data_IF_088802515540
#
_entry.id   IF_088802515540
#
_cell.length_a   1.000
_cell.length_b   1.000
_cell.length_c   1.000
_cell.angle_alpha   90.00
_cell.angle_beta   90.00
_cell.angle_gamma   90.00
#
_symmetry.space_group_name_H-M   'P 1'
#
loop_
_entity.id
_entity.type
_entity.pdbx_description
1 polymer ?
#
# COMPACT_ATOMS: atom_id res chain seq x y z
N UNK A 1 22.02 10.66 5.50
CA UNK A 1 21.60 9.94 5.19
C UNK A 1 22.33 9.38 3.71
N UNK A 2 23.40 10.50 2.81
CA UNK A 2 24.37 9.72 2.22
C UNK A 2 25.37 9.06 2.77
N UNK A 3 25.61 9.96 3.94
CA UNK A 3 26.88 9.52 4.94
C UNK A 3 26.89 8.48 5.24
N UNK A 4 25.52 7.31 5.22
CA UNK A 4 25.53 6.30 6.01
C UNK A 4 25.58 5.30 4.59
N UNK A 5 25.28 5.55 3.38
CA UNK A 5 25.15 4.98 1.53
C UNK A 5 23.19 4.16 2.07
N UNK A 6 22.43 5.21 2.63
CA UNK A 6 21.34 5.17 2.76
C UNK A 6 20.91 6.02 1.31
N UNK A 7 19.13 5.15 1.30
CA UNK A 7 18.36 5.86 -0.18
C UNK A 7 17.51 6.93 0.46
N UNK A 8 17.42 7.77 0.17
CA UNK A 8 16.26 8.89 0.31
C UNK A 8 15.05 8.54 -0.88
N UNK A 9 13.68 7.90 -0.75
CA UNK A 9 13.14 8.56 -1.88
C UNK A 9 11.99 9.53 -1.13
N UNK A 10 12.38 10.33 -2.00
CA UNK A 10 11.37 11.87 -2.33
C UNK A 10 9.87 11.40 -3.01
N UNK A 11 8.84 11.48 -2.05
CA UNK A 11 7.83 11.00 -2.59
C UNK A 11 6.73 12.46 -3.15
N UNK A 12 6.82 13.01 -4.45
CA UNK A 12 5.95 14.34 -4.12
C UNK A 12 5.12 14.30 -5.46
N UNK A 13 4.38 14.70 -5.51
CA UNK A 13 2.96 15.01 -6.97
C UNK A 13 3.79 15.00 -8.23
N UNK A 14 5.07 15.71 -8.13
CA UNK A 14 5.76 16.30 -9.63
C UNK A 14 7.36 15.90 -9.81
N UNK A 15 7.82 14.70 -8.77
CA UNK A 15 8.72 13.87 -9.16
C UNK A 15 8.73 12.33 -9.73
N UNK A 16 9.50 12.45 -10.46
CA UNK A 16 9.10 10.83 -11.57
C UNK A 16 9.46 9.94 -10.41
N UNK A 17 9.62 10.11 -9.11
CA UNK A 17 9.37 8.84 -8.30
C UNK A 17 7.93 8.22 -8.23
N UNK A 18 7.75 6.76 -8.33
CA UNK A 18 6.75 6.07 -8.32
C UNK A 18 6.70 4.75 -7.18
N UNK A 19 6.20 4.73 -6.57
CA UNK A 19 5.61 3.50 -5.85
C UNK A 19 4.48 2.86 -5.99
N UNK A 20 4.35 1.54 -6.19
CA UNK A 20 2.86 1.32 -6.40
C UNK A 20 2.32 0.97 -5.38
N UNK A 21 0.86 1.16 -5.38
CA UNK A 21 0.19 0.88 -3.96
C UNK A 21 -0.03 -0.42 -3.89
N UNK A 22 -0.49 -0.80 -4.96
CA UNK A 22 -0.56 -3.06 -5.58
C UNK A 22 0.68 -3.61 -4.89
N UNK A 23 2.43 -2.86 -4.81
CA UNK A 23 3.12 -4.05 -4.83
C UNK A 23 2.74 -4.75 -3.61
N UNK A 24 3.11 -6.32 -3.70
CA UNK A 24 3.15 -7.34 -2.63
C UNK A 24 4.02 -8.55 -3.14
N UNK A 25 4.24 -8.85 -2.04
CA UNK A 25 4.96 -10.14 -2.47
C UNK A 25 4.54 -11.46 -1.78
N UNK A 26 5.18 -12.56 -2.55
CA UNK A 26 4.62 -13.76 -2.11
C UNK A 26 5.07 -13.65 -0.59
N UNK A 27 6.10 -13.00 0.02
CA UNK A 27 5.92 -13.27 1.88
C UNK A 27 4.46 -12.43 2.66
N UNK A 28 3.93 -11.90 1.91
CA UNK A 28 3.08 -10.37 2.24
C UNK A 28 2.28 -11.43 3.39
N UNK A 29 1.27 -11.04 4.56
CA UNK A 29 0.33 -12.12 4.98
C UNK A 29 1.05 -12.72 6.15
N UNK A 30 2.17 -12.64 6.56
CA UNK A 30 2.57 -13.43 7.91
C UNK A 30 1.94 -14.76 8.47
N UNK A 31 1.77 -15.20 7.44
CA UNK A 31 1.34 -17.15 7.56
C UNK A 31 0.00 -16.91 6.91
N UNK A 32 -0.77 -15.98 6.65
CA UNK A 32 -2.23 -15.73 6.39
C UNK A 32 -2.12 -15.79 4.79
N UNK A 33 -3.35 -15.68 3.91
CA UNK A 33 -3.25 -15.05 2.40
C UNK A 33 -3.21 -13.96 2.21
N UNK A 34 -1.74 -13.43 1.42
CA UNK A 34 -1.33 -12.44 0.86
C UNK A 34 -2.72 -11.41 0.34
N UNK A 35 -3.31 -11.90 -0.08
CA UNK A 35 -4.42 -11.59 -0.86
C UNK A 35 -5.69 -10.94 -0.30
N UNK A 36 -5.71 -11.21 1.09
CA UNK A 36 -6.61 -11.10 2.19
C UNK A 36 -6.08 -9.42 2.73
N UNK A 37 -4.81 -9.53 2.99
CA UNK A 37 -4.40 -8.53 3.59
C UNK A 37 -4.16 -7.23 2.85
N UNK A 38 -4.22 -7.71 1.61
CA UNK A 38 -4.05 -6.74 0.61
C UNK A 38 -5.17 -5.90 0.27
N UNK A 39 -6.42 -7.19 0.42
CA UNK A 39 -7.66 -6.71 -0.07
C UNK A 39 -8.10 -5.89 1.41
N UNK A 40 -7.86 -5.46 2.18
CA UNK A 40 -8.52 -4.61 3.27
C UNK A 40 -7.14 -3.43 3.27
N UNK A 41 -6.11 -3.61 2.88
CA UNK A 41 -5.63 -2.22 2.62
C UNK A 41 -5.98 -1.26 1.19
N UNK A 42 -6.62 -2.16 -0.02
CA UNK A 42 -7.25 -1.63 -0.88
C UNK A 42 -8.57 -0.98 -0.67
N UNK A 43 -9.77 -1.57 0.36
CA UNK A 43 -10.45 -1.07 1.31
C UNK A 43 -10.40 0.07 2.38
N UNK A 44 -9.10 0.37 2.94
CA UNK A 44 -8.79 1.50 3.22
C UNK A 44 -7.96 2.41 2.66
N UNK A 45 -7.73 2.22 1.49
CA UNK A 45 -7.24 3.30 0.34
C UNK A 45 -8.60 3.91 -0.20
N UNK A 46 -9.52 3.27 -0.35
CA UNK A 46 -10.47 3.74 -1.43
C UNK A 46 -11.29 4.22 -0.28
N UNK A 47 -11.61 3.93 1.04
CA UNK A 47 -12.40 4.86 2.23
C UNK A 47 -11.80 6.17 2.44
N UNK A 48 -10.23 6.23 2.09
CA UNK A 48 -9.56 7.47 2.14
C UNK A 48 -9.86 8.14 1.12
N UNK A 49 -10.46 7.92 -0.17
CA UNK A 49 -10.42 8.42 -1.61
C UNK A 49 -11.80 8.84 -1.52
N UNK A 50 -12.75 7.98 -1.05
CA UNK A 50 -14.17 8.60 -1.21
C UNK A 50 -14.61 9.70 0.13
N UNK A 51 -13.41 9.64 0.76
CA UNK A 51 -13.95 10.57 1.79
C UNK A 51 -14.89 9.77 2.77
N UNK A 52 -14.47 10.67 4.22
CA UNK A 52 -14.98 10.01 5.84
C UNK A 52 -16.99 9.29 5.44
N UNK A 53 -17.44 8.78 4.91
CA UNK A 53 -18.28 7.94 4.28
C UNK A 53 -18.13 6.61 4.16
N UNK A 54 -18.11 5.85 5.02
CA UNK A 54 -17.96 4.67 5.19
C UNK A 54 -18.24 3.92 3.82
N UNK A 55 -17.44 3.26 2.66
CA UNK A 55 -17.88 2.22 1.56
C UNK A 55 -19.23 1.09 1.73
N UNK A 56 -20.20 1.65 1.45
CA UNK A 56 -21.08 0.31 1.76
C UNK A 56 -21.08 -0.92 1.65
N UNK A 57 -21.76 -1.94 2.09
CA UNK A 57 -21.24 -3.05 2.15
C UNK A 57 -20.88 -3.45 0.12
N UNK A 58 -21.75 -3.31 -0.51
CA UNK A 58 -21.35 -3.46 -1.97
C UNK A 58 -20.24 -3.17 -2.42
N UNK A 59 -20.29 -1.78 -2.00
CA UNK A 59 -18.44 -1.17 -2.85
C UNK A 59 -17.83 -2.51 -2.49
N UNK A 60 -17.71 -2.52 -0.90
CA UNK A 60 -16.71 -3.43 0.18
C UNK A 60 -16.30 -4.75 -1.33
N UNK A 61 -17.61 -5.21 -1.20
CA UNK A 61 -17.43 -6.64 -2.11
C UNK A 61 -17.08 -6.57 -3.47
N UNK A 62 -17.36 -5.81 -4.30
CA UNK A 62 -16.88 -5.48 -5.76
C UNK A 62 -15.46 -5.07 -4.76
N UNK A 63 -14.76 -4.06 -4.45
CA UNK A 63 -13.73 -3.85 -4.09
C UNK A 63 -12.69 -5.34 -3.87
N UNK A 64 -13.15 -6.30 -2.94
CA UNK A 64 -12.79 -6.89 -2.73
C UNK A 64 -12.50 -8.33 -4.09
N UNK A 65 -13.54 -8.60 -4.23
CA UNK A 65 -13.74 -9.32 -6.17
C UNK A 65 -12.62 -8.48 -6.50
N UNK A 66 -12.97 -7.31 -7.24
CA UNK A 66 -11.66 -6.80 -8.16
C UNK A 66 -10.17 -7.11 -7.59
N UNK A 67 -10.27 -6.69 -6.83
CA UNK A 67 -8.74 -7.02 -5.83
C UNK A 67 -8.58 -9.23 -6.72
N UNK A 68 -9.25 -9.32 -5.87
CA UNK A 68 -8.72 -11.27 -6.19
C UNK A 68 -8.76 -11.18 -7.77
N UNK A 69 -9.55 -10.34 -8.25
CA UNK A 69 -9.43 -10.75 -9.96
C UNK A 69 -8.67 -10.34 -10.79
N UNK A 70 -7.97 -9.38 -10.04
CA UNK A 70 -6.87 -8.00 -10.01
C UNK A 70 -5.35 -9.01 -10.15
N UNK A 71 -5.31 -9.87 -9.14
CA UNK A 71 -4.16 -10.55 -8.30
C UNK A 71 -3.62 -12.01 -9.07
N UNK A 72 -5.42 -12.64 -9.27
CA UNK A 72 -5.30 -13.85 -9.89
C UNK A 72 -4.34 -14.34 -10.84
N UNK A 73 -3.42 -13.10 -12.15
CA UNK A 73 -2.74 -13.90 -12.59
C UNK A 73 -0.91 -13.68 -11.93
N UNK A 74 -1.16 -12.60 -11.19
CA UNK A 74 -0.10 -13.08 -10.55
C UNK A 74 0.20 -13.67 -9.56
N UNK A 75 -0.15 -14.22 -9.09
CA UNK A 75 -0.49 -15.71 -7.59
C UNK A 75 -0.65 -16.62 -8.58
N UNK A 76 -1.00 -16.97 -9.89
CA UNK A 76 -0.96 -18.17 -10.33
C UNK A 76 0.59 -18.30 -11.15
N UNK A 77 0.92 -16.95 -11.29
CA UNK A 77 2.36 -17.40 -11.77
C UNK A 77 3.35 -17.75 -10.76
N UNK A 78 2.60 -17.33 -9.22
CA UNK A 78 3.78 -17.69 -8.43
C UNK A 78 4.56 -16.76 -8.26
N UNK A 79 3.96 -15.43 -8.38
CA UNK A 79 4.84 -13.82 -8.03
C UNK A 79 5.70 -13.78 -8.84
N UNK A 80 6.07 -14.26 -10.00
CA UNK A 80 6.60 -14.36 -10.96
C UNK A 80 6.37 -13.16 -12.13
N UNK A 81 5.03 -12.82 -12.70
CA UNK A 81 4.28 -11.99 -13.76
C UNK A 81 4.80 -10.59 -12.89
N UNK A 82 4.01 -9.36 -13.90
CA UNK A 82 4.28 -8.08 -13.38
C UNK A 82 2.86 -7.91 -12.18
N UNK A 83 3.19 -7.50 -11.12
CA UNK A 83 2.87 -6.79 -9.93
C UNK A 83 1.65 -5.57 -10.64
N UNK A 84 0.36 -5.91 -10.46
CA UNK A 84 -0.78 -5.56 -10.81
C UNK A 84 -0.62 -3.97 -10.53
N UNK A 85 -1.22 -2.90 -10.50
CA UNK A 85 -1.53 -1.21 -10.51
C UNK A 85 -2.45 -1.03 -10.47
N UNK A 86 -3.01 0.17 -9.49
CA UNK A 86 -4.18 0.62 -9.20
C UNK A 86 -5.04 1.11 -10.64
N UNK A 87 -3.57 1.21 -11.59
CA UNK A 87 -5.14 1.21 -13.01
C UNK A 87 -5.36 0.00 -13.59
N UNK A 88 -4.72 -1.23 -13.27
CA UNK A 88 -5.02 -2.38 -13.61
C UNK A 88 -6.58 -3.19 -12.55
N UNK A 89 -6.73 -2.36 -10.81
CA UNK A 89 -7.90 -2.25 -10.03
C UNK A 89 -9.26 -1.66 -11.17
N UNK A 90 -8.52 -0.56 -11.45
CA UNK A 90 -9.30 1.03 -12.14
C UNK A 90 -10.32 -0.30 -13.47
N UNK A 91 -9.37 -0.50 -14.55
CA UNK A 91 -9.88 -1.32 -15.36
C UNK A 91 -11.00 -2.33 -14.56
N UNK A 92 -10.66 -3.50 -13.55
CA UNK A 92 -11.40 -4.17 -13.12
C UNK A 92 -12.41 -3.87 -12.68
N UNK A 93 -12.93 -2.74 -12.27
CA UNK A 93 -13.75 -1.89 -11.34
C UNK A 93 -14.81 -1.52 -13.03
N UNK A 94 -14.22 -1.02 -13.62
CA UNK A 94 -15.33 -0.46 -15.10
C UNK A 94 -15.47 -1.60 -16.09
N UNK A 95 -15.41 -2.75 -15.44
CA UNK A 95 -15.41 -3.64 -15.83
C UNK A 95 -16.78 -4.70 -15.45
N UNK A 96 -17.20 -3.90 -14.36
CA UNK A 96 -18.50 -4.77 -13.10
C UNK A 96 -19.69 -3.87 -13.64
N UNK A 97 -20.88 -4.59 -14.05
CA UNK A 97 -21.66 -4.20 -14.63
C UNK A 97 -22.70 -3.39 -13.29
N UNK A 98 -22.22 -3.46 -12.20
CA UNK A 98 -22.96 -2.49 -10.85
C UNK A 98 -22.63 -0.80 -11.30
N UNK A 99 -23.75 -0.26 -10.76
CA UNK A 99 -23.48 0.60 -10.73
C UNK A 99 -22.39 2.00 -9.55
N UNK A 100 -22.49 1.39 -8.70
CA UNK A 100 -21.59 1.35 -7.57
C UNK A 100 -20.20 1.34 -7.69
N UNK A 101 -19.88 0.37 -8.52
CA UNK A 101 -18.38 0.02 -9.36
C UNK A 101 -18.43 1.30 -10.08
N UNK A 102 -18.74 1.55 -10.83
CA UNK A 102 -18.61 3.23 -11.83
C UNK A 102 -18.25 4.30 -11.01
N UNK A 103 -19.39 4.34 -9.66
CA UNK A 103 -18.82 5.13 -8.35
C UNK A 103 -17.60 5.16 -8.33
N UNK A 104 -16.93 4.26 -7.64
CA UNK A 104 -15.66 3.77 -7.08
C UNK A 104 -14.38 4.21 -8.19
N UNK A 105 -15.05 4.26 -8.95
CA UNK A 105 -13.74 3.72 -10.38
C UNK A 105 -13.97 5.71 -10.90
N UNK A 106 -14.99 6.44 -10.31
CA UNK A 106 -14.83 8.00 -11.27
C UNK A 106 -14.45 8.57 -9.55
N UNK A 107 -14.44 8.45 -8.41
CA UNK A 107 -14.20 8.50 -6.99
C UNK A 107 -12.22 8.45 -7.30
N UNK A 108 -11.58 7.28 -7.59
CA UNK A 108 -10.40 7.02 -7.57
C UNK A 108 -9.82 6.99 -9.17
N UNK A 109 -10.51 8.34 -10.07
CA UNK A 109 -9.98 8.63 -11.36
C UNK A 109 -8.92 9.62 -10.58
N UNK A 110 -9.16 10.83 -10.21
CA UNK A 110 -8.21 11.82 -9.82
C UNK A 110 -6.71 11.06 -9.40
N UNK A 111 -6.92 9.95 -8.92
CA UNK A 111 -5.45 9.68 -8.57
C UNK A 111 -4.82 8.41 -9.00
N UNK A 112 -5.53 7.67 -10.00
CA UNK A 112 -5.10 7.01 -11.39
C UNK A 112 -4.94 7.21 -11.99
N UNK A 113 -5.85 7.82 -12.78
CA UNK A 113 -5.60 8.22 -14.19
C UNK A 113 -5.52 9.80 -14.26
N UNK A 114 -5.80 10.70 -12.85
CA UNK A 114 -5.84 12.01 -13.30
C UNK A 114 -4.47 12.69 -13.07
N UNK A 115 -4.17 14.02 -12.58
CA UNK A 115 -2.88 14.48 -12.77
C UNK A 115 -2.42 13.98 -10.97
N UNK A 116 -3.04 13.17 -9.89
CA UNK A 116 -2.27 12.75 -8.86
C UNK A 116 -1.98 11.10 -8.67
N UNK A 117 -1.35 10.78 -9.68
CA UNK A 117 -1.38 9.42 -10.03
C UNK A 117 -0.19 8.57 -9.59
N UNK A 118 0.78 8.89 -8.87
CA UNK A 118 2.03 9.19 -8.49
C UNK A 118 2.09 7.68 -7.98
N UNK A 119 1.04 7.17 -7.15
CA UNK A 119 0.97 5.88 -7.06
C UNK A 119 0.14 4.70 -7.27
N UNK A 120 -0.02 5.23 -8.69
CA UNK A 120 -0.96 4.09 -10.03
C UNK A 120 0.45 4.03 -10.91
N UNK A 121 1.36 3.91 -10.85
CA UNK A 121 2.27 3.35 -11.82
C UNK A 121 3.10 2.47 -10.98
N UNK A 122 3.87 2.12 -11.63
CA UNK A 122 4.65 0.93 -11.19
C UNK A 122 6.19 1.66 -10.05
N UNK A 123 6.61 0.60 -9.08
CA UNK A 123 7.50 1.53 -8.43
C UNK A 123 8.65 1.54 -9.48
N UNK A 124 9.26 2.80 -8.72
CA UNK A 124 10.81 2.81 -9.88
C UNK A 124 12.21 3.08 -8.86
N UNK A 125 12.05 3.29 -8.03
CA UNK A 125 12.78 3.57 -6.62
C UNK A 125 13.21 2.06 -6.06
N UNK A 126 14.58 2.11 -5.32
CA UNK A 126 15.25 1.11 -4.86
C UNK A 126 14.99 0.45 -3.22
N UNK A 127 13.94 -0.06 -3.56
CA UNK A 127 13.45 -0.29 -2.22
C UNK A 127 13.97 -1.47 -1.25
N UNK A 128 15.30 -1.80 -1.81
CA UNK A 128 16.56 -2.75 -0.70
C UNK A 128 17.65 -1.98 -0.29
N UNK A 129 17.70 -0.84 -0.64
CA UNK A 129 18.82 -0.58 0.35
C UNK A 129 18.58 -0.85 2.11
N UNK A 130 19.74 -0.63 2.31
CA UNK A 130 19.91 -1.31 4.10
C UNK A 130 19.49 -0.19 4.66
N UNK A 131 19.41 1.54 4.30
CA UNK A 131 18.49 2.57 5.33
C UNK A 131 17.98 2.90 4.16
N UNK A 132 16.91 3.24 4.14
CA UNK A 132 16.05 3.68 3.70
C UNK A 132 14.88 4.80 4.35
N UNK A 133 14.85 6.34 3.67
CA UNK A 133 14.23 6.87 4.23
C UNK A 133 13.16 8.03 3.42
N UNK A 134 11.72 7.96 3.32
CA UNK A 134 11.00 7.75 2.82
C UNK A 134 10.51 9.07 3.28
N UNK A 135 10.59 10.66 2.24
CA UNK A 135 10.15 11.48 2.37
C UNK A 135 9.07 12.46 1.70
N UNK A 136 7.76 12.61 2.27
CA UNK A 136 6.64 13.16 2.06
C UNK A 136 5.80 14.18 1.99
N UNK A 137 7.13 15.12 2.31
CA UNK A 137 6.73 16.69 2.59
C UNK A 137 5.92 17.35 1.46
N UNK A 138 6.01 16.73 0.49
CA UNK A 138 5.98 17.42 -1.20
C UNK A 138 4.62 16.58 -1.76
N UNK A 139 4.39 16.04 -0.98
CA UNK A 139 2.83 15.31 -1.41
C UNK A 139 1.61 16.46 -1.92
N UNK A 140 2.07 16.82 -0.84
CA UNK A 140 0.59 17.77 -0.90
C UNK A 140 -0.46 17.09 0.23
N UNK A 141 -1.67 18.21 0.71
CA UNK A 141 -2.74 17.75 1.15
C UNK A 141 -3.50 16.45 1.14
N UNK A 142 -3.46 16.37 -0.32
CA UNK A 142 -4.53 15.79 -1.06
C UNK A 142 -4.56 14.30 -0.93
N UNK A 143 -2.96 14.52 -1.46
CA UNK A 143 -2.13 12.69 -1.39
C UNK A 143 -1.65 12.66 -0.45
N UNK A 144 -1.66 12.98 0.90
CA UNK A 144 -0.91 12.92 1.96
C UNK A 144 -1.35 11.62 2.35
N UNK A 145 -2.73 11.64 2.99
CA UNK A 145 -3.33 9.93 3.33
C UNK A 145 -2.53 8.85 2.33
N UNK A 146 -2.84 9.23 1.29
CA UNK A 146 -2.35 7.73 0.26
C UNK A 146 -1.09 7.64 0.29
N UNK A 147 -0.20 8.69 0.21
CA UNK A 147 1.67 8.64 0.38
C UNK A 147 1.72 8.03 1.74
N UNK A 148 0.95 8.24 3.25
CA UNK A 148 1.23 7.76 4.23
C UNK A 148 1.00 6.08 4.09
N UNK A 149 -0.45 5.91 3.43
CA UNK A 149 -0.55 4.33 3.77
C UNK A 149 0.22 3.64 2.56
N UNK A 150 0.83 4.30 1.64
CA UNK A 150 1.85 3.37 0.50
C UNK A 150 3.07 3.02 0.83
N UNK A 151 3.69 4.30 1.85
CA UNK A 151 4.88 4.36 2.31
C UNK A 151 4.48 3.23 3.45
N UNK A 152 3.60 3.29 4.71
CA UNK A 152 3.55 2.02 5.75
C UNK A 152 3.59 0.92 4.53
N UNK A 153 2.53 0.77 3.81
CA UNK A 153 2.80 -0.66 3.20
C UNK A 153 4.42 -1.25 2.72
N UNK A 154 4.87 -0.21 2.06
CA UNK A 154 6.16 -0.75 1.95
C UNK A 154 7.27 -1.23 2.65
N UNK A 155 7.02 -0.68 3.77
CA UNK A 155 8.10 -0.40 5.01
C UNK A 155 7.52 -1.87 5.38
N UNK A 156 6.23 -2.61 5.21
CA UNK A 156 5.85 -3.43 6.19
C UNK A 156 6.29 -4.53 5.21
N UNK A 157 5.75 -4.45 4.03
CA UNK A 157 6.85 -5.33 3.10
C UNK A 157 8.33 -5.83 3.47
N UNK A 158 9.14 -4.54 3.67
CA UNK A 158 10.48 -5.00 4.10
C UNK A 158 10.66 -5.51 4.95
N UNK A 159 9.74 -5.15 6.19
CA UNK A 159 9.82 -5.95 7.86
C UNK A 159 9.30 -7.14 7.53
N UNK A 160 8.58 -7.33 6.63
CA UNK A 160 8.24 -8.57 6.34
C UNK A 160 9.36 -9.92 5.81
N UNK A 161 10.18 -9.20 5.04
CA UNK A 161 10.95 -9.58 4.37
C UNK A 161 12.49 -9.84 4.74
N UNK A 162 12.79 -8.76 6.10
CA UNK A 162 13.68 -9.08 6.58
C UNK A 162 13.53 -10.10 7.92
N UNK A 163 12.24 -10.45 8.31
CA UNK A 163 12.14 -11.07 9.71
C UNK A 163 12.22 -12.65 9.02
N UNK A 164 11.32 -12.96 8.01
CA UNK A 164 11.98 -14.06 7.31
C UNK A 164 13.47 -14.50 6.63
N UNK A 165 14.55 -13.46 6.95
CA UNK A 165 15.44 -14.03 6.79
C UNK A 165 15.98 -13.69 8.07
N UNK A 166 15.48 -13.46 9.44
CA UNK A 166 16.08 -13.35 10.67
C UNK A 166 16.40 -11.79 11.12
N UNK A 167 16.74 -11.09 10.04
CA UNK A 167 17.29 -9.77 10.20
C UNK A 167 16.08 -8.80 11.07
N UNK A 168 16.27 -8.07 12.09
CA UNK A 168 15.99 -7.25 13.02
C UNK A 168 16.14 -5.56 12.03
N UNK A 169 14.29 -4.84 11.83
CA UNK A 169 14.61 -3.85 11.23
C UNK A 169 14.13 -2.76 12.05
N UNK A 170 14.99 -1.57 11.81
CA UNK A 170 14.51 -0.43 12.89
C UNK A 170 13.65 0.83 12.27
N UNK A 171 12.37 1.09 12.60
CA UNK A 171 12.02 1.89 12.39
C UNK A 171 11.75 3.21 12.95
N UNK A 172 11.81 4.41 12.01
CA UNK A 172 11.75 5.42 12.65
C UNK A 172 10.82 6.46 12.29
N UNK A 173 9.59 7.09 12.95
CA UNK A 173 9.08 7.94 12.23
C UNK A 173 8.52 9.08 13.34
N UNK A 174 9.25 10.41 12.45
CA UNK A 174 9.03 11.79 13.24
C UNK A 174 7.25 12.02 13.46
N UNK A 175 6.56 11.90 12.43
CA UNK A 175 5.25 11.91 12.45
C UNK A 175 4.42 10.89 12.67
N UNK A 176 4.79 10.68 13.98
CA UNK A 176 4.01 9.38 14.79
C UNK A 176 2.26 9.18 14.90
N UNK A 177 2.49 10.37 15.18
CA UNK A 177 0.79 11.00 15.23
C UNK A 177 -0.37 10.92 14.00
N UNK A 178 0.57 10.72 13.28
CA UNK A 178 0.11 10.43 11.68
C UNK A 178 -0.87 9.33 11.35
N UNK A 179 -0.32 8.31 11.99
CA UNK A 179 -0.39 6.88 11.53
C UNK A 179 -1.83 6.48 12.44
N UNK A 180 -1.78 7.58 13.54
CA UNK A 180 -2.89 6.69 14.19
C UNK A 180 -4.10 7.54 13.86
N UNK A 181 -4.17 8.92 12.85
CA UNK A 181 -5.29 9.07 11.96
C UNK A 181 -5.86 7.71 11.08
N UNK A 182 -4.98 6.62 10.57
CA UNK A 182 -5.92 5.84 9.96
C UNK A 182 -6.03 4.71 10.31
N UNK A 183 -7.09 4.05 10.24
CA UNK A 183 -7.73 2.83 11.32
C UNK A 183 -6.33 1.74 10.80
N UNK A 184 -6.64 1.51 9.44
CA UNK A 184 -5.37 0.42 9.21
C UNK A 184 -4.17 0.90 9.51
N UNK A 185 -3.26 1.91 9.73
CA UNK A 185 -2.29 1.76 10.30
C UNK A 185 -1.74 1.73 11.58
N UNK A 186 -3.62 2.15 12.08
CA UNK A 186 -3.12 1.69 14.28
C UNK A 186 -2.97 0.75 14.06
N UNK A 187 -4.12 -0.19 13.46
CA UNK A 187 -4.76 -1.88 13.43
C UNK A 187 -3.38 -2.25 13.19
N UNK A 188 -2.54 -1.84 12.03
CA UNK A 188 -1.17 -2.43 11.77
C UNK A 188 -0.07 -2.49 12.79
N UNK A 189 0.26 -1.29 13.43
CA UNK A 189 1.08 -1.19 14.56
C UNK A 189 0.50 -2.18 15.42
N UNK A 190 -0.30 -2.11 16.08
CA UNK A 190 -0.94 -3.43 17.21
C UNK A 190 -0.49 -4.70 16.50
N UNK A 191 -0.31 -4.97 15.83
CA UNK A 191 0.28 -6.26 14.96
C UNK A 191 1.80 -6.37 15.27
N UNK A 192 1.88 -5.22 14.43
CA UNK A 192 3.76 -5.48 14.55
C UNK A 192 4.03 -5.56 15.98
N UNK A 193 3.63 -4.35 16.94
CA UNK A 193 4.17 -4.41 18.32
C UNK A 193 3.61 -5.88 18.80
N UNK A 194 2.82 -6.64 19.41
CA UNK A 194 2.65 -7.96 19.07
C UNK A 194 3.60 -9.09 18.86
N UNK A 195 3.82 -9.26 17.54
CA UNK A 195 4.95 -9.92 17.09
C UNK A 195 6.47 -9.84 17.69
N UNK A 196 6.64 -8.48 17.78
CA UNK A 196 7.79 -8.15 18.14
C UNK A 196 8.03 -8.56 19.79
N UNK A 197 6.83 -8.69 20.68
CA UNK A 197 6.57 -8.97 22.25
C UNK A 197 7.09 -10.51 22.29
N UNK A 198 6.03 -11.12 20.76
CA UNK A 198 6.74 -12.54 21.10
C UNK A 198 7.95 -13.09 20.59
N UNK A 199 8.70 -12.26 20.14
CA UNK A 199 10.26 -12.64 20.32
C UNK A 199 11.16 -12.05 21.53
N UNK A 200 10.60 -11.62 22.28
CA UNK A 200 11.17 -11.20 23.47
C UNK A 200 11.14 -12.33 24.85
N UNK A 201 10.18 -13.35 24.46
CA UNK A 201 10.41 -14.87 25.03
C UNK A 201 10.93 -15.77 24.98
N UNK A 202 12.27 -15.88 24.47
CA UNK A 202 12.47 -16.90 24.46
C UNK A 202 14.06 -16.83 24.29
#
# INVERSE_FOLDING_TARGET
MEALNGEVISISATSHTHLNALDMDSAYGNDKNPLIEKSEFILSLFEQLVGAGNLSAKEKSILDRCTADVYREYIRSGYQSEVPTLKDLYRQLMLQPEEEARGLALSSELFINGSLNTFAQKTNVNTKNRIIAYDIRELGEQLMPLGMLVTLDSIFNRVIQNWKKGKTTWIFADEFYLLFRYQYSADFFYRSTRESVNTMDL
#
